data_IF_831825926730
#
_entry.id   IF_831825926730
#
_cell.length_a   1.000
_cell.length_b   1.000
_cell.length_c   1.000
_cell.angle_alpha   90.00
_cell.angle_beta   90.00
_cell.angle_gamma   90.00
#
_symmetry.space_group_name_H-M   'P 1'
#
loop_
_entity.id
_entity.type
_entity.pdbx_description
1 polymer ?
#
# COMPACT_ATOMS: atom_id res chain seq x y z
N UNK A 1 -3.61 -12.03 9.05
CA UNK A 1 -3.06 -11.74 7.78
C UNK A 1 -2.74 -10.31 7.51
N UNK A 2 -3.43 -9.23 8.22
CA UNK A 2 -3.40 -7.95 8.48
C UNK A 2 -1.82 -7.59 8.59
N UNK A 3 -1.48 -8.38 9.91
CA UNK A 3 -0.32 -7.67 10.42
C UNK A 3 0.74 -8.32 10.06
N UNK A 4 0.78 -9.48 9.03
CA UNK A 4 1.84 -10.30 8.57
C UNK A 4 2.17 -9.36 6.88
N UNK A 5 0.79 -9.06 6.47
CA UNK A 5 1.17 -8.17 5.81
C UNK A 5 1.64 -6.65 5.72
N UNK A 6 1.61 -6.42 6.19
CA UNK A 6 2.28 -4.88 7.51
C UNK A 6 3.66 -5.13 7.44
N UNK A 7 3.95 -6.44 8.22
CA UNK A 7 5.28 -6.63 8.49
C UNK A 7 5.88 -7.19 7.33
N UNK A 8 5.42 -7.52 6.36
CA UNK A 8 6.12 -7.85 4.86
C UNK A 8 6.43 -7.25 4.25
N UNK A 9 5.66 -5.42 3.90
CA UNK A 9 5.90 -4.51 3.26
C UNK A 9 6.97 -3.49 4.45
N UNK A 10 6.83 -3.59 5.28
CA UNK A 10 7.64 -3.30 6.37
C UNK A 10 9.48 -3.96 6.16
N UNK A 11 9.65 -5.19 6.20
CA UNK A 11 10.74 -5.53 5.64
C UNK A 11 11.02 -5.67 4.20
N UNK A 12 10.30 -4.99 3.14
CA UNK A 12 10.25 -4.42 1.69
C UNK A 12 11.18 -3.64 1.90
N UNK A 13 10.77 -2.77 2.67
CA UNK A 13 11.39 -1.24 2.05
C UNK A 13 12.71 -0.95 3.10
N UNK A 14 13.27 -2.27 3.51
CA UNK A 14 14.65 -2.69 4.03
C UNK A 14 15.67 -3.34 3.00
N UNK A 15 14.29 -4.20 2.16
CA UNK A 15 15.32 -4.83 1.67
C UNK A 15 16.15 -4.65 0.66
N UNK A 16 17.76 -5.40 0.72
CA UNK A 16 18.83 -4.69 0.15
C UNK A 16 19.11 -5.37 -1.56
N UNK A 17 17.58 -5.97 -2.20
CA UNK A 17 17.85 -6.25 -3.72
C UNK A 17 16.27 -6.39 -3.55
N UNK A 18 16.45 -5.53 -5.31
CA UNK A 18 15.24 -5.53 -5.50
C UNK A 18 14.47 -6.43 -5.97
N UNK A 19 14.45 -8.32 -5.83
CA UNK A 19 13.50 -9.51 -5.61
C UNK A 19 13.25 -9.72 -4.57
N UNK A 20 13.88 -9.33 -3.65
CA UNK A 20 13.45 -9.25 -2.15
C UNK A 20 12.47 -8.05 -1.63
N UNK A 21 11.72 -7.12 -2.44
CA UNK A 21 10.65 -6.56 -2.40
C UNK A 21 9.70 -7.00 -3.28
N UNK A 22 9.59 -7.78 -4.10
CA UNK A 22 8.94 -8.18 -4.97
C UNK A 22 7.29 -9.24 -4.05
N UNK A 23 7.81 -9.56 -2.65
CA UNK A 23 6.78 -10.08 -1.62
C UNK A 23 5.78 -8.98 -1.58
N UNK A 24 5.64 -7.58 -1.50
CA UNK A 24 5.21 -6.54 -1.04
C UNK A 24 3.87 -6.81 -2.10
N UNK A 25 4.17 -7.31 -3.57
CA UNK A 25 2.96 -7.36 -4.14
C UNK A 25 1.91 -8.73 -3.18
N UNK A 26 2.34 -9.35 -3.39
CA UNK A 26 1.42 -10.80 -2.12
C UNK A 26 1.14 -10.33 -1.17
N UNK A 27 1.83 -9.07 -0.50
CA UNK A 27 0.91 -9.12 1.22
C UNK A 27 0.17 -8.36 0.91
N UNK A 28 0.05 -7.22 -0.15
CA UNK A 28 -1.04 -6.41 -0.51
C UNK A 28 -2.44 -7.06 -0.90
N UNK A 29 -1.89 -8.09 -2.12
CA UNK A 29 -3.22 -9.16 -1.83
C UNK A 29 -3.72 -9.74 -1.24
N UNK A 30 -3.30 -10.19 0.20
CA UNK A 30 -3.79 -10.99 1.01
C UNK A 30 -4.27 -10.17 1.72
N UNK A 31 -3.55 -8.57 1.81
CA UNK A 31 -4.67 -7.45 2.66
C UNK A 31 -5.73 -7.42 1.81
N UNK A 32 -5.68 -7.47 0.40
CA UNK A 32 -7.82 -7.41 -0.04
C UNK A 32 -7.71 -8.48 0.14
N UNK A 33 -7.58 -9.75 -0.44
CA UNK A 33 -8.03 -10.67 0.03
C UNK A 33 -8.92 -10.86 1.31
N UNK A 34 -8.28 -10.56 2.46
CA UNK A 34 -8.92 -10.35 3.82
C UNK A 34 -9.78 -9.19 4.01
N UNK A 35 -9.69 -8.35 3.61
CA UNK A 35 -10.84 -6.99 3.86
C UNK A 35 -12.34 -7.23 3.02
N UNK A 36 -12.06 -8.40 1.69
CA UNK A 36 -12.77 -8.26 0.86
C UNK A 36 -14.69 -8.64 2.02
N UNK A 37 -14.29 -9.38 2.81
CA UNK A 37 -15.75 -9.61 3.54
C UNK A 37 -15.86 -9.37 4.55
N UNK A 38 -15.22 -7.80 4.92
CA UNK A 38 -15.36 -7.24 6.19
C UNK A 38 -16.43 -6.08 6.06
N UNK A 39 -16.75 -5.70 7.34
CA UNK A 39 -17.42 -4.55 6.84
C UNK A 39 -17.16 -3.92 8.17
N UNK A 40 -17.78 -2.57 8.31
CA UNK A 40 -17.85 -1.52 9.52
C UNK A 40 -16.70 -1.98 10.24
N UNK A 41 -16.33 -1.59 11.57
CA UNK A 41 -14.97 -1.50 12.65
C UNK A 41 -14.07 -2.38 12.34
N UNK A 42 -14.75 -3.39 11.43
CA UNK A 42 -13.56 -4.92 11.57
C UNK A 42 -12.80 -4.10 10.67
N UNK A 43 -13.29 -3.78 8.88
CA UNK A 43 -12.18 -3.14 7.92
C UNK A 43 -11.54 -1.70 8.91
N UNK A 44 -12.00 -1.11 9.73
CA UNK A 44 -11.04 -0.49 10.60
C UNK A 44 -9.96 -0.90 11.35
N UNK A 45 -10.18 -2.21 11.80
CA UNK A 45 -9.67 -2.89 13.15
C UNK A 45 -8.02 -3.59 12.16
N UNK A 46 -8.68 -4.34 11.01
CA UNK A 46 -7.79 -4.85 10.07
C UNK A 46 -6.54 -3.87 9.44
N UNK A 47 -6.91 -2.39 8.65
CA UNK A 47 -6.30 -1.53 8.50
C UNK A 47 -5.47 -1.14 9.69
N UNK A 48 -5.45 -0.54 10.73
CA UNK A 48 -5.07 -0.05 11.89
C UNK A 48 -4.04 -1.67 12.37
N UNK A 49 -4.16 -2.66 12.20
CA UNK A 49 -3.64 -3.93 12.28
C UNK A 49 -2.22 -3.78 11.48
N UNK A 50 -2.74 -3.52 10.39
CA UNK A 50 -1.85 -3.82 8.75
C UNK A 50 -0.89 -2.38 8.85
N UNK A 51 -1.62 -0.83 9.14
CA UNK A 51 -0.54 0.58 9.64
C UNK A 51 0.23 -0.20 10.04
N UNK A 52 -0.19 -0.45 11.65
CA UNK A 52 0.91 -0.33 13.03
C UNK A 52 1.84 -1.59 12.52
N UNK A 53 1.45 -2.45 12.00
CA UNK A 53 2.69 -3.70 11.69
C UNK A 53 3.54 -3.00 10.73
N UNK A 54 3.48 -2.11 9.64
CA UNK A 54 4.03 -1.42 8.83
C UNK A 54 4.74 -0.19 9.39
N UNK A 55 3.96 0.40 10.02
CA UNK A 55 4.83 2.38 9.93
C UNK A 55 5.44 1.84 11.12
N UNK A 56 5.40 1.01 12.20
CA UNK A 56 6.16 0.93 13.65
C UNK A 56 7.69 0.80 13.25
N UNK A 57 7.88 -0.38 12.72
CA UNK A 57 8.89 -0.77 12.02
C UNK A 57 9.80 1.05 11.18
N UNK A 58 8.92 0.86 10.28
CA UNK A 58 9.74 1.59 8.98
C UNK A 58 10.21 3.09 9.71
N UNK A 59 9.13 3.31 10.85
CA UNK A 59 9.30 4.97 11.40
C UNK A 59 10.79 4.95 12.58
N UNK A 60 11.25 3.77 12.80
CA UNK A 60 12.03 3.41 14.18
C UNK A 60 13.27 4.88 14.37
N UNK A 61 13.75 5.36 12.90
CA UNK A 61 14.44 6.32 13.26
C UNK A 61 13.63 7.72 13.46
N UNK A 62 12.23 7.83 13.88
CA UNK A 62 12.22 8.87 14.91
C UNK A 62 12.49 9.00 16.51
N UNK A 63 13.03 7.96 16.55
CA UNK A 63 13.22 7.70 18.01
C UNK A 63 15.06 8.38 17.73
N UNK A 64 15.76 8.30 17.11
CA UNK A 64 17.10 9.57 17.02
C UNK A 64 17.09 10.67 16.82
N UNK A 65 15.84 11.39 17.11
CA UNK A 65 15.90 12.86 16.93
C UNK A 65 14.24 13.42 17.67
N UNK A 66 13.33 12.35 18.00
CA UNK A 66 12.46 12.55 18.99
C UNK A 66 12.32 11.83 20.24
N UNK A 67 12.05 12.03 21.53
CA UNK A 67 11.38 11.43 22.73
C UNK A 67 10.95 10.39 22.08
N UNK A 68 11.34 8.45 22.97
CA UNK A 68 10.70 7.46 22.52
C UNK A 68 9.13 7.72 22.51
N UNK A 69 8.51 8.47 23.66
CA UNK A 69 7.07 8.50 23.23
C UNK A 69 6.45 9.11 22.74
N UNK A 70 7.11 10.48 22.23
CA UNK A 70 6.53 11.23 20.80
C UNK A 70 6.64 10.37 19.51
N UNK A 71 7.93 10.15 19.65
CA UNK A 71 7.90 9.44 18.32
C UNK A 71 7.38 7.82 18.32
N UNK A 72 6.95 7.26 19.23
CA UNK A 72 6.05 5.80 19.10
C UNK A 72 4.63 6.72 19.12
N UNK A 73 3.96 7.64 19.46
CA UNK A 73 3.20 8.73 19.73
C UNK A 73 2.69 8.51 18.38
N UNK A 74 3.68 9.31 17.68
CA UNK A 74 3.56 10.01 16.28
C UNK A 74 3.55 8.47 15.20
N UNK A 75 3.72 7.52 15.35
CA UNK A 75 4.32 6.75 14.41
C UNK A 75 2.71 5.58 14.59
N UNK A 76 1.98 6.04 15.64
CA UNK A 76 0.51 5.08 16.20
C UNK A 76 -0.43 6.20 15.41
N UNK A 77 0.09 7.29 16.12
CA UNK A 77 -1.13 8.31 15.37
C UNK A 77 -1.51 8.56 13.72
N UNK A 78 -0.19 8.46 13.37
CA UNK A 78 0.11 8.12 11.64
C UNK A 78 -0.68 6.97 10.87
N UNK A 79 -0.54 5.73 11.52
CA UNK A 79 -1.04 4.26 11.60
C UNK A 79 -2.78 4.45 11.86
N UNK A 80 -3.15 4.79 12.48
CA UNK A 80 -4.69 5.41 13.26
C UNK A 80 -5.00 5.96 12.20
N UNK A 81 -4.42 6.89 11.70
CA UNK A 81 -5.09 8.38 10.92
C UNK A 81 -5.43 7.61 9.28
N UNK A 82 -4.15 6.54 9.04
CA UNK A 82 -4.32 6.24 7.87
C UNK A 82 -5.23 4.75 7.44
N UNK A 83 -5.57 4.25 8.45
CA UNK A 83 -6.27 3.71 8.67
C UNK A 83 -7.83 3.40 8.63
N UNK A 84 -8.12 4.74 8.22
CA UNK A 84 -9.62 5.68 8.14
C UNK A 84 -9.77 5.44 6.46
N UNK A 85 -8.84 4.97 5.30
CA UNK A 85 -9.04 4.84 4.14
C UNK A 85 -9.45 4.03 3.99
N UNK A 86 -9.88 2.02 5.15
CA UNK A 86 -10.05 0.82 5.03
C UNK A 86 -11.83 1.42 5.21
N UNK A 87 -11.64 2.54 5.48
CA UNK A 87 -13.82 2.83 5.41
C UNK A 87 -13.99 3.18 4.09
N UNK A 88 -13.41 3.31 2.94
CA UNK A 88 -13.63 3.57 1.71
C UNK A 88 -13.91 2.19 0.95
N UNK A 89 -13.17 0.95 1.42
CA UNK A 89 -13.49 -0.24 1.01
C UNK A 89 -15.34 -0.78 1.19
N UNK A 90 -16.16 0.01 2.25
CA UNK A 90 -17.01 -0.47 2.75
C UNK A 90 -18.06 0.24 2.45
N UNK A 91 -18.02 1.40 0.99
CA UNK A 91 -19.03 2.19 0.22
C UNK A 91 -19.44 1.20 -1.23
N UNK A 92 -19.02 -0.23 -0.97
CA UNK A 92 -19.12 -1.42 -1.95
C UNK A 92 -20.21 -1.77 -1.68
N UNK A 93 -21.12 -1.55 -0.69
CA UNK A 93 -22.45 -1.74 -0.35
C UNK A 93 -23.57 -0.99 -1.43
N UNK A 94 -22.70 0.60 -2.13
CA UNK A 94 -23.46 1.31 -2.51
C UNK A 94 -22.73 1.42 -3.95
N UNK A 95 -21.61 1.09 -4.25
CA UNK A 95 -20.96 0.79 -5.36
C UNK A 95 -20.36 -0.40 -5.49
N UNK A 96 -20.27 -0.56 -7.28
CA UNK A 96 -19.35 -1.70 -7.29
C UNK A 96 -18.21 -2.02 -6.40
N UNK A 97 -17.60 -3.41 -6.00
CA UNK A 97 -16.69 -3.63 -5.11
C UNK A 97 -15.54 -3.13 -6.22
N UNK A 98 -15.51 -3.04 -7.38
CA UNK A 98 -14.18 -2.27 -8.14
C UNK A 98 -14.32 -1.07 -8.30
N UNK A 99 -15.32 0.06 -8.11
CA UNK A 99 -15.61 1.14 -7.50
C UNK A 99 -14.81 1.58 -6.40
N UNK A 100 -15.42 1.16 -5.09
CA UNK A 100 -14.44 1.17 -3.67
C UNK A 100 -13.21 1.00 -3.75
N UNK A 101 -12.63 -0.42 -4.48
CA UNK A 101 -11.25 -0.33 -4.63
C UNK A 101 -10.82 0.81 -5.56
N UNK A 102 -10.91 1.10 -6.61
CA UNK A 102 -10.51 2.55 -7.61
C UNK A 102 -10.16 3.65 -6.62
N UNK A 103 -11.74 3.50 -5.88
CA UNK A 103 -11.46 4.96 -4.63
C UNK A 103 -10.36 4.79 -3.45
N UNK A 104 -10.60 3.80 -2.87
CA UNK A 104 -9.50 3.42 -2.03
C UNK A 104 -8.05 3.77 -2.47
N UNK A 105 -7.88 3.61 -4.04
CA UNK A 105 -6.49 3.91 -4.39
C UNK A 105 -5.77 5.08 -4.90
N UNK A 106 -7.27 6.12 -5.24
CA UNK A 106 -7.20 7.57 -5.43
C UNK A 106 -7.16 8.16 -3.98
N UNK A 107 -8.01 7.90 -2.85
CA UNK A 107 -7.66 8.72 -2.21
C UNK A 107 -6.41 8.26 -0.87
N UNK A 108 -6.08 6.81 -1.51
CA UNK A 108 -4.77 6.89 -0.61
C UNK A 108 -3.77 7.58 -1.24
N UNK A 109 -3.31 7.67 -2.67
CA UNK A 109 -2.54 8.54 -3.49
C UNK A 109 -2.88 10.04 -3.08
N UNK A 110 -4.10 10.42 -2.94
CA UNK A 110 -4.59 11.32 -2.54
C UNK A 110 -3.79 12.53 -1.23
N UNK A 111 -3.92 11.33 -0.41
CA UNK A 111 -3.00 11.45 1.02
C UNK A 111 -2.12 11.41 1.06
N UNK A 112 -1.03 10.91 0.07
CA UNK A 112 0.31 10.59 -0.20
C UNK A 112 0.91 12.07 -0.86
N UNK A 113 -0.38 12.72 -1.89
CA UNK A 113 0.63 13.70 -2.20
C UNK A 113 -0.11 14.85 -1.63
N UNK A 114 -0.94 14.93 -0.69
CA UNK A 114 -1.30 15.79 0.50
C UNK A 114 -0.26 16.33 1.12
N UNK A 115 0.36 14.72 1.54
CA UNK A 115 1.18 14.84 2.52
C UNK A 115 2.91 15.17 2.33
N UNK A 116 3.22 15.15 0.88
CA UNK A 116 4.37 15.71 0.66
C UNK A 116 4.51 16.49 -0.01
N UNK A 117 3.22 17.41 0.05
CA UNK A 117 3.18 18.98 -0.83
C UNK A 117 2.37 20.17 0.57
N UNK A 118 2.43 19.20 1.52
CA UNK A 118 1.36 19.95 2.52
C UNK A 118 2.55 20.77 3.57
N UNK A 119 2.90 22.55 3.54
CA UNK A 119 3.60 23.20 4.19
C UNK A 119 3.87 22.70 5.79
N UNK A 120 3.20 22.05 6.31
CA UNK A 120 3.23 21.63 8.12
C UNK A 120 3.23 20.44 7.95
N UNK A 121 3.80 19.20 6.30
CA UNK A 121 4.02 17.72 6.64
C UNK A 121 5.27 17.57 5.66
N UNK A 122 5.30 18.56 5.11
CA UNK A 122 6.51 18.21 4.07
C UNK A 122 7.94 17.73 4.73
N UNK A 123 8.60 18.28 5.85
CA UNK A 123 9.18 18.28 6.86
C UNK A 123 9.24 17.04 7.33
N UNK A 124 8.17 16.53 7.83
CA UNK A 124 7.58 14.95 8.50
C UNK A 124 7.89 13.54 7.06
N UNK A 125 8.61 13.19 7.08
CA UNK A 125 9.34 11.83 6.70
C UNK A 125 8.65 11.15 6.69
N UNK A 126 7.24 10.79 6.72
CA UNK A 126 6.57 9.61 6.78
C UNK A 126 7.02 8.22 5.67
N UNK A 127 7.09 7.01 5.76
CA UNK A 127 7.33 6.01 5.42
C UNK A 127 6.14 6.47 4.46
N UNK A 128 6.27 5.77 2.91
CA UNK A 128 5.53 5.55 1.63
C UNK A 128 5.54 3.97 1.39
N UNK A 129 4.37 3.46 0.64
CA UNK A 129 4.44 2.26 -0.15
C UNK A 129 5.22 1.91 -1.40
N UNK A 130 6.02 3.46 -2.24
CA UNK A 130 7.03 3.04 -2.77
C UNK A 130 7.85 2.86 -2.30
N UNK A 131 8.61 2.89 -1.46
CA UNK A 131 9.48 2.52 -0.50
C UNK A 131 9.77 1.22 -0.63
N UNK A 132 8.62 0.35 -0.61
CA UNK A 132 8.80 -1.15 -0.67
C UNK A 132 9.09 -1.64 -2.00
N UNK A 133 9.53 -0.46 -2.87
CA UNK A 133 10.26 -1.25 -3.99
C UNK A 133 10.83 -0.22 -5.15
N UNK A 134 11.52 0.81 -3.91
CA UNK A 134 12.79 1.64 -4.41
C UNK A 134 13.92 1.08 -5.00
N UNK A 135 14.28 0.11 -4.90
CA UNK A 135 15.29 -0.48 -5.41
C UNK A 135 15.22 -1.09 -6.66
N UNK A 136 14.06 -1.01 -7.40
CA UNK A 136 13.31 -1.61 -8.27
C UNK A 136 13.75 -0.09 -9.73
N UNK A 137 14.48 -0.30 -10.40
CA UNK A 137 14.52 1.27 -11.36
C UNK A 137 13.64 1.26 -11.97
N UNK A 138 12.95 0.09 -12.79
CA UNK A 138 12.21 0.32 -13.64
C UNK A 138 10.46 0.25 -13.20
N UNK A 139 10.08 0.39 -11.88
CA UNK A 139 9.03 0.83 -11.21
C UNK A 139 9.51 2.29 -10.74
N UNK A 140 10.59 2.29 -9.92
CA UNK A 140 11.01 3.69 -9.72
C UNK A 140 10.84 4.73 -10.61
N UNK A 141 11.59 4.66 -12.03
CA UNK A 141 11.00 5.35 -13.02
C UNK A 141 9.85 6.35 -13.30
N UNK A 142 8.86 5.83 -13.14
CA UNK A 142 7.05 5.98 -13.07
C UNK A 142 7.07 7.25 -12.01
N UNK A 143 7.67 7.42 -10.53
CA UNK A 143 7.81 8.58 -9.98
C UNK A 143 8.32 10.26 -11.01
N UNK A 144 9.06 9.67 -12.23
CA UNK A 144 9.27 11.14 -13.10
C UNK A 144 7.92 11.72 -13.22
N UNK A 145 6.54 11.00 -13.71
CA UNK A 145 5.39 11.39 -13.81
C UNK A 145 4.56 12.08 -12.82
N UNK A 146 4.60 11.37 -11.70
CA UNK A 146 3.97 12.09 -10.42
C UNK A 146 4.31 11.65 -9.04
N UNK A 147 5.41 11.24 -8.83
CA UNK A 147 5.86 11.55 -7.82
C UNK A 147 5.97 9.98 -7.09
N UNK A 148 5.60 9.78 -6.10
CA UNK A 148 5.77 9.27 -4.77
C UNK A 148 3.67 8.42 -4.85
N UNK A 149 2.88 9.07 -5.42
CA UNK A 149 1.79 8.54 -5.23
C UNK A 149 1.73 8.11 -6.56
N UNK A 150 2.37 8.02 -7.95
CA UNK A 150 2.51 7.28 -8.87
C UNK A 150 2.97 6.09 -8.32
N UNK A 151 3.84 5.97 -7.46
CA UNK A 151 4.74 4.34 -7.30
C UNK A 151 3.94 3.82 -6.63
N UNK A 152 3.06 4.42 -5.11
CA UNK A 152 2.09 4.16 -4.37
C UNK A 152 0.79 3.12 -5.15
N UNK A 153 0.40 4.38 -6.13
CA UNK A 153 -0.69 4.10 -7.42
C UNK A 153 -0.28 2.27 -8.04
N UNK A 154 0.82 2.45 -8.52
CA UNK A 154 1.24 0.99 -9.24
C UNK A 154 1.42 -0.49 -8.30
N UNK A 155 2.01 0.25 -7.24
CA UNK A 155 2.12 -0.79 -5.88
C UNK A 155 0.89 -1.77 -5.48
N UNK A 156 -0.23 -0.79 -5.31
CA UNK A 156 -1.37 -0.96 -4.47
C UNK A 156 -2.16 -1.83 -6.05
N UNK A 157 -2.24 -1.09 -7.12
CA UNK A 157 -3.20 -2.01 -8.59
C UNK A 157 -2.39 -3.44 -8.58
N UNK A 158 -1.12 -3.73 -8.11
CA UNK A 158 -0.58 -4.94 -8.86
C UNK A 158 -0.84 -5.63 -7.29
N UNK A 159 -1.13 -5.17 -5.96
CA UNK A 159 -1.81 -6.03 -4.94
C UNK A 159 -3.08 -6.14 -5.34
N UNK A 160 -4.18 -5.14 -5.86
CA UNK A 160 -5.74 -5.70 -5.85
C UNK A 160 -5.42 -6.32 -7.13
N UNK A 161 -4.56 -6.63 -8.19
CA UNK A 161 -4.77 -7.49 -9.37
C UNK A 161 -4.69 -8.49 -8.99
N UNK A 162 -3.37 -9.25 -8.13
CA UNK A 162 -2.63 -10.44 -7.66
C UNK A 162 -4.58 -10.80 -7.09
N UNK A 163 -4.64 -9.92 -6.36
CA UNK A 163 -5.67 -10.48 -5.37
C UNK A 163 -6.70 -10.84 -6.32
N UNK A 164 -7.16 -10.26 -7.18
CA UNK A 164 -8.32 -10.60 -8.03
C UNK A 164 -7.92 -11.26 -8.70
N UNK A 165 -7.00 -11.87 -9.10
CA UNK A 165 -6.65 -13.72 -10.07
C UNK A 165 -6.94 -14.46 -9.54
N UNK A 166 -6.46 -14.32 -7.50
CA UNK A 166 -6.50 -15.16 -7.28
C UNK A 166 -7.92 -15.66 -7.32
N UNK A 167 -9.01 -14.83 -6.63
CA UNK A 167 -9.88 -14.59 -5.94
C UNK A 167 -11.20 -14.97 -7.16
N UNK A 168 -11.35 -14.42 -8.16
CA UNK A 168 -11.77 -15.16 -9.68
C UNK A 168 -11.68 -16.13 -10.33
N UNK A 169 -11.62 -17.15 -10.16
CA UNK A 169 -10.94 -18.38 -10.82
C UNK A 169 -11.90 -18.07 -12.44
N UNK A 170 -13.08 -17.63 -12.27
CA UNK A 170 -13.91 -17.68 -12.96
C UNK A 170 -14.07 -16.16 -13.86
N UNK A 171 -13.28 -14.93 -13.36
CA UNK A 171 -13.26 -14.09 -14.30
C UNK A 171 -13.14 -14.23 -15.99
N UNK A 172 -14.12 -12.98 -17.13
CA UNK A 172 -13.57 -13.41 -18.01
C UNK A 172 -12.24 -12.87 -18.48
N UNK A 173 -12.05 -13.36 -19.54
CA UNK A 173 -10.38 -13.87 -20.34
C UNK A 173 -9.78 -12.35 -20.20
N UNK A 174 -10.56 -11.19 -20.49
CA UNK A 174 -10.44 -10.01 -20.76
C UNK A 174 -9.47 -9.54 -19.53
N UNK A 175 -10.49 -9.45 -18.30
CA UNK A 175 -10.13 -8.96 -16.89
C UNK A 175 -8.65 -9.55 -16.57
N UNK A 176 -8.80 -10.63 -16.38
CA UNK A 176 -7.29 -11.63 -16.65
C UNK A 176 -5.87 -11.54 -17.28
N UNK A 177 -6.25 -10.48 -18.44
CA UNK A 177 -5.10 -10.55 -19.33
C UNK A 177 -5.11 -8.85 -18.43
N UNK A 178 -5.88 -8.12 -18.06
CA UNK A 178 -5.91 -6.82 -17.77
C UNK A 178 -4.79 -7.44 -16.50
N UNK A 179 -5.40 -7.54 -15.62
CA UNK A 179 -4.30 -8.10 -14.50
C UNK A 179 -3.71 -8.44 -14.41
N UNK A 180 -3.00 -9.57 -15.48
CA UNK A 180 -1.75 -10.34 -16.01
C UNK A 180 -0.49 -8.73 -16.27
N UNK A 181 -1.01 -8.33 -17.38
CA UNK A 181 -0.72 -7.54 -18.06
C UNK A 181 -0.19 -6.07 -16.99
N UNK A 182 -0.80 -5.79 -16.23
CA UNK A 182 -0.25 -4.85 -14.56
C UNK A 182 0.76 -5.38 -14.21
N UNK A 183 0.54 -6.59 -13.43
CA UNK A 183 1.71 -7.50 -13.09
C UNK A 183 3.15 -7.65 -14.07
N UNK A 184 3.09 -8.09 -15.20
CA UNK A 184 3.75 -8.00 -16.37
C UNK A 184 4.73 -7.09 -16.36
N UNK A 185 3.86 -6.15 -16.55
CA UNK A 185 4.37 -4.75 -16.89
C UNK A 185 5.85 -4.28 -15.71
N UNK A 186 4.86 -4.56 -14.58
CA UNK A 186 5.81 -4.62 -12.94
C UNK A 186 7.16 -5.42 -13.22
N UNK A 187 6.55 -6.51 -13.47
CA UNK A 187 7.63 -8.00 -13.69
C UNK A 187 8.47 -7.27 -15.18
N UNK A 188 8.43 -7.20 -15.73
CA UNK A 188 9.35 -7.14 -16.86
C UNK A 188 9.89 -5.98 -17.08
N UNK A 189 9.82 -4.79 -16.44
CA UNK A 189 10.73 -3.58 -16.68
C UNK A 189 11.95 -4.06 -15.53
N UNK A 190 11.23 -4.91 -14.49
CA UNK A 190 12.20 -5.41 -13.14
C UNK A 190 13.89 -6.17 -14.02
N UNK A 191 13.84 -6.53 -14.94
CA UNK A 191 14.55 -7.65 -15.74
C UNK A 191 15.54 -6.74 -16.71
N UNK A 192 15.26 -5.91 -16.98
CA UNK A 192 15.89 -5.28 -17.72
C UNK A 192 16.74 -4.03 -16.99
#
# INVERSE_FOLDING_TARGET
>A
FAAISGIVVAGTAFAPHWLLQLPVFFALALLFIAVRRLSGIHLYGVGACFMLAWLLPTTYWYYYFMSPGVAFGASVGWALLQANLFWIIALRRYIRTYGAVVLFVIAWCTLTYIRTHAPVVEDWWIPHLGYSVWRNDSITMWSAYGGEAVLEAIVLLCGVSIAWLIVHARMSVWIRMSCGLVVLVAIANSIV
#
